data_IF_450445179114
#
_entry.id   IF_450445179114
#
_cell.length_a   1.000
_cell.length_b   1.000
_cell.length_c   1.000
_cell.angle_alpha   90.00
_cell.angle_beta   90.00
_cell.angle_gamma   90.00
#
_symmetry.space_group_name_H-M   'P 1'
#
loop_
_entity.id
_entity.type
_entity.pdbx_description
1 polymer ?
#
# COMPACT_ATOMS: atom_id res chain seq x y z
N UNK A 1 -51.36 10.02 -35.30
CA UNK A 1 -52.66 10.28 -35.34
C UNK A 1 -53.44 11.00 -34.18
N UNK A 2 -52.28 11.57 -33.37
CA UNK A 2 -52.37 12.64 -32.42
C UNK A 2 -51.38 13.78 -32.21
N UNK A 3 -51.78 14.74 -32.83
CA UNK A 3 -51.10 15.78 -32.55
C UNK A 3 -52.31 17.11 -32.48
N UNK A 4 -53.50 16.96 -32.06
CA UNK A 4 -54.63 17.52 -31.40
C UNK A 4 -54.71 18.41 -30.78
N UNK A 5 -53.66 18.13 -29.63
CA UNK A 5 -53.25 19.11 -28.64
C UNK A 5 -52.29 19.74 -27.87
N UNK A 6 -51.70 20.81 -29.17
CA UNK A 6 -50.47 21.23 -28.12
C UNK A 6 -51.19 22.48 -27.94
N UNK A 7 -51.28 22.85 -26.67
CA UNK A 7 -51.86 24.44 -25.82
C UNK A 7 -51.54 25.37 -26.80
N UNK A 8 -52.52 25.88 -27.29
CA UNK A 8 -52.17 27.15 -28.14
C UNK A 8 -51.68 28.62 -27.36
N UNK A 9 -51.32 28.75 -26.62
CA UNK A 9 -50.46 29.68 -25.58
C UNK A 9 -49.40 30.83 -26.19
N UNK A 10 -50.03 32.14 -26.33
CA UNK A 10 -48.61 33.31 -26.50
C UNK A 10 -47.49 32.49 -26.88
N UNK A 11 -46.96 32.89 -28.06
CA UNK A 11 -45.84 32.39 -28.45
C UNK A 11 -44.84 30.57 -28.52
N UNK A 12 -46.49 29.80 -28.55
CA UNK A 12 -46.15 28.40 -28.76
C UNK A 12 -45.28 28.28 -30.11
N UNK A 13 -45.07 28.91 -31.57
CA UNK A 13 -44.32 28.28 -32.32
C UNK A 13 -43.15 28.44 -32.22
N UNK A 14 -42.71 29.31 -31.35
CA UNK A 14 -41.07 29.59 -31.06
C UNK A 14 -40.57 28.76 -29.94
N UNK A 15 -41.71 28.02 -28.92
CA UNK A 15 -41.30 27.09 -27.80
C UNK A 15 -41.18 25.75 -28.76
N UNK A 16 -41.71 25.53 -29.71
CA UNK A 16 -41.70 24.32 -30.31
C UNK A 16 -40.43 24.73 -31.36
N UNK A 17 -40.53 25.75 -32.20
CA UNK A 17 -38.86 25.49 -32.80
C UNK A 17 -38.07 25.37 -31.71
N UNK A 18 -37.98 26.29 -30.75
CA UNK A 18 -36.54 26.07 -29.39
C UNK A 18 -37.04 24.18 -29.34
N UNK A 19 -37.91 23.94 -28.93
CA UNK A 19 -37.92 22.46 -28.71
C UNK A 19 -37.27 21.10 -29.89
N UNK A 20 -37.43 21.42 -31.12
CA UNK A 20 -37.18 20.57 -32.24
C UNK A 20 -35.78 20.78 -32.70
N UNK A 21 -35.47 21.93 -31.83
CA UNK A 21 -34.14 22.38 -32.35
C UNK A 21 -33.31 21.60 -31.62
N UNK A 22 -33.65 21.96 -30.03
CA UNK A 22 -32.64 21.19 -29.26
C UNK A 22 -32.51 19.19 -29.29
N UNK A 23 -33.69 18.82 -29.91
CA UNK A 23 -34.11 17.23 -30.41
C UNK A 23 -33.49 17.10 -31.82
N UNK A 24 -32.96 17.94 -32.56
CA UNK A 24 -32.12 17.82 -33.69
C UNK A 24 -31.14 18.15 -33.46
N UNK A 25 -30.20 18.88 -32.35
CA UNK A 25 -28.85 18.47 -32.18
C UNK A 25 -28.64 17.48 -31.30
N UNK A 26 -29.76 17.01 -30.50
CA UNK A 26 -29.13 15.33 -29.76
C UNK A 26 -29.22 14.72 -30.41
N UNK A 27 -29.87 14.71 -31.46
CA UNK A 27 -29.84 13.17 -32.44
C UNK A 27 -28.52 13.28 -33.28
N UNK A 28 -28.54 14.67 -33.69
CA UNK A 28 -27.44 15.01 -34.50
C UNK A 28 -25.89 14.33 -33.60
N UNK A 29 -26.26 14.65 -32.23
CA UNK A 29 -24.75 14.65 -31.59
C UNK A 29 -24.87 13.04 -30.93
N UNK A 30 -25.93 12.48 -30.72
CA UNK A 30 -26.25 10.78 -30.64
C UNK A 30 -25.76 10.48 -31.85
N UNK A 31 -26.13 10.26 -33.13
CA UNK A 31 -25.71 9.69 -34.32
C UNK A 31 -23.64 9.92 -34.45
N UNK A 32 -23.61 11.13 -33.81
CA UNK A 32 -21.81 11.35 -34.04
C UNK A 32 -20.98 10.76 -32.98
N UNK A 33 -21.42 10.66 -31.63
CA UNK A 33 -20.99 9.82 -30.55
C UNK A 33 -19.63 9.01 -30.76
N UNK A 34 -19.91 7.89 -32.13
CA UNK A 34 -18.81 6.99 -32.32
C UNK A 34 -17.81 7.97 -33.31
N UNK A 35 -17.67 8.89 -33.51
CA UNK A 35 -16.96 10.30 -34.08
C UNK A 35 -16.22 10.59 -33.31
N UNK A 36 -16.76 10.97 -31.89
CA UNK A 36 -16.04 11.96 -31.27
C UNK A 36 -14.46 11.55 -30.93
N UNK A 37 -14.10 12.55 -30.43
CA UNK A 37 -12.35 11.88 -30.20
C UNK A 37 -12.50 10.97 -29.45
N UNK A 38 -11.60 9.84 -28.57
CA UNK A 38 -11.16 8.86 -27.83
C UNK A 38 -11.78 9.83 -26.57
N UNK A 39 -10.94 10.87 -26.11
CA UNK A 39 -11.24 11.71 -24.42
C UNK A 39 -12.31 11.68 -24.50
N UNK A 40 -13.30 12.04 -25.12
CA UNK A 40 -14.88 12.44 -25.12
C UNK A 40 -15.95 10.95 -25.09
N UNK A 41 -15.44 9.68 -25.70
CA UNK A 41 -16.18 8.65 -25.68
C UNK A 41 -15.69 7.57 -24.11
N UNK A 42 -14.62 8.30 -23.55
CA UNK A 42 -14.35 7.76 -22.38
C UNK A 42 -15.31 7.97 -21.17
N UNK A 43 -16.90 8.49 -21.34
CA UNK A 43 -17.33 8.97 -20.63
C UNK A 43 -18.09 7.71 -19.55
N UNK A 44 -18.03 7.63 -18.21
CA UNK A 44 -18.80 6.46 -17.75
C UNK A 44 -20.27 6.32 -18.18
N UNK A 45 -21.13 5.11 -18.47
CA UNK A 45 -22.39 4.58 -18.55
C UNK A 45 -23.42 5.58 -17.60
N UNK A 46 -24.67 5.85 -18.15
CA UNK A 46 -25.81 7.05 -17.56
C UNK A 46 -25.65 6.27 -15.85
N UNK A 47 -26.27 5.31 -15.93
CA UNK A 47 -26.10 4.30 -14.49
C UNK A 47 -24.98 4.92 -13.99
N UNK A 48 -23.85 4.44 -13.58
CA UNK A 48 -22.10 4.95 -13.02
C UNK A 48 -22.22 6.23 -12.99
N UNK A 49 -22.95 7.29 -13.51
CA UNK A 49 -23.08 8.98 -13.65
C UNK A 49 -23.92 8.92 -12.53
N UNK A 50 -24.75 9.02 -12.48
CA UNK A 50 -26.13 8.59 -11.78
C UNK A 50 -25.36 8.48 -10.34
N UNK A 51 -25.30 6.73 -10.10
CA UNK A 51 -24.78 6.56 -9.12
C UNK A 51 -23.58 7.77 -8.47
N UNK A 52 -22.67 8.00 -9.20
CA UNK A 52 -21.35 9.13 -8.51
C UNK A 52 -22.46 9.94 -7.93
N UNK A 53 -23.19 10.61 -8.77
CA UNK A 53 -24.37 11.62 -7.83
C UNK A 53 -24.99 11.44 -6.95
N UNK A 54 -25.65 10.12 -6.60
CA UNK A 54 -25.97 9.87 -5.56
C UNK A 54 -24.97 9.48 -4.31
N UNK A 55 -23.79 9.03 -4.80
CA UNK A 55 -22.42 9.07 -4.29
C UNK A 55 -22.03 10.33 -3.40
N UNK A 56 -22.08 11.44 -4.41
CA UNK A 56 -21.35 12.35 -4.20
C UNK A 56 -22.32 13.69 -3.01
N UNK A 57 -23.63 13.33 -3.21
CA UNK A 57 -24.45 13.57 -2.57
C UNK A 57 -24.68 12.78 -0.75
N UNK A 58 -23.89 12.03 -0.66
CA UNK A 58 -23.30 11.75 0.59
C UNK A 58 -23.94 9.89 0.67
N UNK A 59 -24.93 9.19 0.04
CA UNK A 59 -25.19 7.95 -0.65
C UNK A 59 -23.79 6.81 -0.36
N UNK A 60 -23.53 6.58 0.82
CA UNK A 60 -22.32 5.52 0.79
C UNK A 60 -21.00 6.30 0.29
N UNK A 61 -20.92 7.50 0.82
CA UNK A 61 -19.43 8.59 0.63
C UNK A 61 -18.47 7.82 0.29
N UNK A 62 -17.95 7.02 1.47
CA UNK A 62 -16.58 5.71 1.70
C UNK A 62 -16.45 5.54 0.86
N UNK A 63 -17.61 5.13 0.09
CA UNK A 63 -17.11 4.20 -1.78
C UNK A 63 -16.62 4.88 -3.09
N UNK A 64 -16.52 6.15 -2.57
CA UNK A 64 -16.08 7.34 -3.67
C UNK A 64 -14.67 6.93 -4.39
N UNK A 65 -13.62 6.22 -3.35
CA UNK A 65 -12.46 6.04 -4.17
C UNK A 65 -12.34 4.83 -4.77
N UNK A 66 -13.31 3.99 -4.80
CA UNK A 66 -13.64 3.02 -5.27
C UNK A 66 -13.91 3.27 -6.89
N UNK A 67 -14.88 3.25 -6.76
CA UNK A 67 -16.05 3.99 -7.85
C UNK A 67 -14.83 4.81 -8.74
N UNK A 68 -14.46 6.10 -8.36
CA UNK A 68 -12.95 6.65 -9.52
C UNK A 68 -11.88 6.07 -9.86
N UNK A 69 -11.74 4.68 -9.17
CA UNK A 69 -10.58 4.07 -9.22
C UNK A 69 -10.94 3.15 -10.19
N UNK A 70 -11.85 2.18 -10.29
CA UNK A 70 -12.78 1.32 -10.82
C UNK A 70 -13.35 1.96 -12.26
N UNK A 71 -13.68 3.12 -12.85
CA UNK A 71 -13.97 4.25 -13.92
C UNK A 71 -12.46 4.29 -14.50
N UNK A 72 -11.45 4.47 -13.51
CA UNK A 72 -10.13 5.11 -14.26
C UNK A 72 -9.58 3.86 -14.89
N UNK A 73 -9.30 2.80 -13.93
CA UNK A 73 -9.17 1.34 -14.84
C UNK A 73 -9.66 0.80 -15.87
N UNK A 74 -10.77 1.21 -15.98
CA UNK A 74 -11.29 0.74 -17.04
C UNK A 74 -11.30 2.24 -18.59
N UNK A 75 -10.68 2.92 -18.35
CA UNK A 75 -10.48 4.28 -19.09
C UNK A 75 -11.30 5.03 -18.98
N UNK A 76 -12.36 4.81 -18.20
CA UNK A 76 -13.25 5.93 -18.34
C UNK A 76 -13.41 6.93 -17.43
N UNK A 77 -14.24 7.84 -17.76
CA UNK A 77 -13.97 9.70 -16.67
C UNK A 77 -15.16 10.09 -16.48
N UNK A 78 -15.00 10.44 -15.50
CA UNK A 78 -15.94 11.38 -14.83
C UNK A 78 -16.70 11.90 -15.92
N UNK A 79 -17.96 11.86 -15.69
CA UNK A 79 -19.14 13.02 -16.37
C UNK A 79 -18.83 14.62 -15.91
N UNK A 80 -18.42 15.23 -17.25
CA UNK A 80 -18.13 16.93 -16.76
C UNK A 80 -18.74 17.59 -16.13
N UNK A 81 -20.26 17.32 -15.72
CA UNK A 81 -20.85 18.23 -15.09
C UNK A 81 -21.05 17.58 -13.25
N UNK A 82 -20.53 16.39 -13.43
CA UNK A 82 -20.00 16.10 -11.43
C UNK A 82 -18.69 16.71 -11.29
N UNK A 83 -17.61 17.37 -12.53
CA UNK A 83 -16.42 17.40 -12.22
C UNK A 83 -16.41 18.39 -10.92
N UNK A 84 -16.56 19.64 -10.81
CA UNK A 84 -16.36 20.71 -9.90
C UNK A 84 -16.97 20.31 -8.06
N UNK A 85 -17.97 19.60 -8.57
CA UNK A 85 -18.72 18.87 -6.47
C UNK A 85 -17.28 17.93 -7.14
N UNK A 86 -16.73 17.12 -7.62
CA UNK A 86 -15.81 16.13 -7.42
C UNK A 86 -14.16 16.76 -6.88
N UNK A 87 -14.09 18.06 -7.33
CA UNK A 87 -12.84 18.85 -7.40
C UNK A 87 -13.03 19.37 -6.50
N UNK A 88 -13.72 20.08 -5.48
CA UNK A 88 -14.02 20.60 -4.61
C UNK A 88 -14.24 19.36 -3.44
N UNK A 89 -14.75 18.25 -3.59
CA UNK A 89 -13.80 17.48 -2.56
C UNK A 89 -12.56 16.61 -2.63
N UNK A 90 -12.57 17.02 -3.65
CA UNK A 90 -10.53 16.53 -3.60
C UNK A 90 -9.96 18.06 -2.66
N UNK A 91 -10.19 18.98 -2.50
CA UNK A 91 -9.51 20.37 -1.97
C UNK A 91 -10.08 20.07 -0.65
N UNK A 92 -11.37 19.72 0.20
CA UNK A 92 -11.38 19.25 1.73
C UNK A 92 -10.40 18.22 1.92
N UNK A 93 -10.13 17.06 1.12
CA UNK A 93 -9.98 16.06 1.22
C UNK A 93 -8.54 15.53 0.77
N UNK A 94 -7.49 15.21 1.42
CA UNK A 94 -6.09 15.24 0.81
C UNK A 94 -5.99 13.49 -0.22
N UNK A 95 -6.89 12.76 0.84
CA UNK A 95 -6.17 10.98 0.35
C UNK A 95 -7.17 10.97 -0.88
N UNK A 96 -8.32 11.83 -1.38
CA UNK A 96 -8.89 11.42 -2.44
C UNK A 96 -8.05 11.76 -3.75
N UNK A 97 -7.52 12.92 -3.80
CA UNK A 97 -6.80 13.96 -4.86
C UNK A 97 -6.00 12.61 -5.70
N UNK A 98 -5.27 11.50 -5.55
CA UNK A 98 -4.60 9.99 -6.53
C UNK A 98 -6.30 9.97 -7.25
N UNK A 99 -7.31 9.28 -6.43
CA UNK A 99 -8.20 8.74 -7.28
C UNK A 99 -8.80 9.93 -8.34
N UNK A 100 -9.05 10.97 -7.78
CA UNK A 100 -9.65 12.24 -8.46
C UNK A 100 -8.82 12.44 -9.89
N UNK A 101 -7.48 12.86 -9.97
CA UNK A 101 -6.48 12.73 -10.80
C UNK A 101 -6.90 11.76 -11.98
N UNK A 102 -6.55 10.37 -11.12
CA UNK A 102 -6.91 9.15 -12.72
C UNK A 102 -8.02 9.45 -13.27
N UNK A 103 -9.23 9.48 -12.32
CA UNK A 103 -10.46 9.74 -12.86
C UNK A 103 -10.77 10.94 -13.99
N UNK A 104 -10.70 12.17 -13.70
CA UNK A 104 -10.91 13.55 -14.08
C UNK A 104 -10.59 13.77 -15.55
N UNK A 105 -9.40 13.16 -15.94
CA UNK A 105 -8.90 13.49 -17.33
C UNK A 105 -8.98 14.31 -17.56
N UNK A 106 -8.72 14.83 -19.45
CA UNK A 106 -8.04 16.17 -19.36
C UNK A 106 -9.12 17.16 -19.30
N UNK A 107 -10.49 17.26 -19.14
CA UNK A 107 -11.20 17.77 -18.63
C UNK A 107 -11.23 18.70 -16.98
N UNK A 108 -11.05 17.57 -16.45
CA UNK A 108 -10.60 17.68 -14.79
C UNK A 108 -9.33 18.99 -14.79
N UNK A 109 -8.28 18.56 -15.61
CA UNK A 109 -6.95 19.33 -15.79
C UNK A 109 -7.23 20.62 -16.64
N UNK A 110 -7.85 20.71 -17.51
CA UNK A 110 -8.58 21.96 -17.50
C UNK A 110 -9.11 22.83 -16.98
N UNK A 111 -9.63 22.11 -16.41
CA UNK A 111 -10.26 22.77 -15.20
C UNK A 111 -9.76 23.37 -13.85
N UNK A 112 -8.97 22.83 -13.77
CA UNK A 112 -8.12 22.59 -12.36
C UNK A 112 -6.82 23.91 -13.04
N UNK A 113 -6.39 24.17 -13.86
CA UNK A 113 -6.13 25.34 -14.68
C UNK A 113 -7.09 26.30 -14.68
N UNK A 114 -8.24 26.56 -14.60
CA UNK A 114 -8.95 27.72 -14.62
C UNK A 114 -9.06 27.98 -12.75
N UNK A 115 -9.01 27.28 -12.22
CA UNK A 115 -9.31 27.81 -10.68
C UNK A 115 -8.13 27.08 -9.35
N UNK A 116 -7.35 28.15 -8.97
CA UNK A 116 -5.99 27.58 -8.10
C UNK A 116 -6.46 26.98 -6.77
N UNK A 117 -7.62 27.11 -6.99
CA UNK A 117 -8.30 26.40 -5.24
C UNK A 117 -7.93 24.19 -6.26
N UNK A 118 -8.30 24.27 -7.47
CA UNK A 118 -7.96 23.00 -7.42
C UNK A 118 -6.69 22.50 -8.10
N UNK A 119 -5.44 23.36 -8.26
CA UNK A 119 -4.24 23.04 -8.55
C UNK A 119 -3.55 21.78 -8.03
N UNK A 120 -4.08 21.22 -7.02
CA UNK A 120 -3.34 19.85 -6.30
C UNK A 120 -3.66 18.71 -7.65
N UNK A 121 -3.96 19.17 -8.82
CA UNK A 121 -4.50 18.22 -9.74
C UNK A 121 -3.53 18.17 -11.03
N UNK A 122 -2.69 19.29 -10.80
CA UNK A 122 -1.51 19.75 -11.71
C UNK A 122 -0.29 18.53 -11.31
N UNK A 123 -0.15 19.07 -10.35
CA UNK A 123 1.01 18.51 -9.51
C UNK A 123 1.51 16.99 -9.40
N UNK A 124 0.39 16.62 -9.97
CA UNK A 124 -0.01 14.40 -10.05
C UNK A 124 0.91 14.25 -11.56
N UNK A 125 1.81 15.13 -12.40
CA UNK A 125 1.79 14.38 -14.08
C UNK A 125 3.39 13.97 -13.51
N UNK A 126 3.87 13.03 -14.54
CA UNK A 126 5.39 12.73 -14.49
C UNK A 126 5.74 13.70 -15.07
N UNK A 127 6.97 13.90 -13.88
CA UNK A 127 8.07 14.71 -14.26
C UNK A 127 9.27 14.44 -15.75
N UNK A 128 9.32 15.21 -16.21
CA UNK A 128 10.26 14.80 -18.10
C UNK A 128 11.99 15.25 -17.50
N UNK A 129 12.41 14.55 -18.66
CA UNK A 129 13.83 14.22 -18.81
C UNK A 129 14.78 15.41 -17.81
N UNK A 130 16.16 14.84 -17.52
CA UNK A 130 17.19 15.70 -16.84
C UNK A 130 17.31 16.61 -17.52
N UNK A 131 17.70 16.61 -19.00
CA UNK A 131 17.87 18.57 -19.29
C UNK A 131 17.22 19.54 -19.22
N UNK A 132 15.76 18.90 -18.72
CA UNK A 132 15.10 19.76 -18.16
C UNK A 132 15.53 21.59 -18.07
N UNK A 133 15.81 22.21 -18.24
CA UNK A 133 16.02 24.04 -17.33
C UNK A 133 14.86 24.21 -16.57
N UNK A 134 13.76 24.00 -16.59
CA UNK A 134 13.07 23.99 -15.46
C UNK A 134 13.07 22.89 -14.35
N UNK A 135 13.97 22.18 -14.20
CA UNK A 135 14.52 20.47 -13.35
C UNK A 135 15.35 21.38 -12.83
N UNK A 136 16.29 21.83 -13.77
CA UNK A 136 17.90 22.66 -12.92
C UNK A 136 17.16 23.89 -12.17
N UNK A 137 16.28 24.50 -12.26
CA UNK A 137 15.94 25.32 -11.59
C UNK A 137 15.37 25.08 -10.42
N UNK A 138 14.72 24.17 -10.56
CA UNK A 138 14.03 23.31 -9.41
C UNK A 138 14.54 23.04 -8.13
N UNK A 139 16.37 21.95 -8.56
CA UNK A 139 17.08 22.46 -7.48
C UNK A 139 17.56 23.30 -7.16
N UNK A 140 18.49 24.54 -7.76
CA UNK A 140 18.69 25.55 -7.54
C UNK A 140 18.05 26.55 -6.54
N UNK A 141 17.02 26.49 -6.56
CA UNK A 141 16.18 27.99 -6.12
C UNK A 141 15.21 27.12 -5.54
N UNK A 142 14.60 25.75 -6.04
CA UNK A 142 13.42 25.46 -5.01
C UNK A 142 13.24 24.78 -3.84
N UNK A 143 12.37 24.83 -3.10
CA UNK A 143 11.80 24.27 -1.85
C UNK A 143 12.41 23.45 -1.68
N UNK A 144 12.64 22.54 -0.55
CA UNK A 144 12.90 21.06 0.01
C UNK A 144 11.92 20.08 -0.49
N UNK A 145 10.66 19.84 -1.09
CA UNK A 145 9.60 19.67 -1.85
C UNK A 145 10.07 19.83 -3.50
N UNK A 146 10.46 20.71 -3.53
CA UNK A 146 10.58 20.72 -5.14
C UNK A 146 11.44 20.17 -5.89
N UNK A 147 12.69 20.28 -4.70
CA UNK A 147 14.13 19.52 -5.20
C UNK A 147 14.24 18.17 -4.67
N UNK A 148 13.50 17.24 -3.71
CA UNK A 148 13.20 15.98 -3.24
C UNK A 148 12.54 15.59 -4.40
N UNK A 149 11.21 16.18 -5.47
CA UNK A 149 10.40 15.41 -6.41
C UNK A 149 11.28 15.42 -7.52
N UNK A 150 11.76 16.46 -7.67
CA UNK A 150 12.93 16.37 -8.78
C UNK A 150 13.99 15.59 -8.76
N UNK A 151 14.72 15.32 -7.90
CA UNK A 151 15.61 14.14 -7.49
C UNK A 151 15.45 13.15 -7.59
N UNK A 152 14.09 12.52 -7.24
CA UNK A 152 13.44 11.56 -6.99
C UNK A 152 12.89 11.58 -9.06
N UNK A 153 12.75 12.36 -9.97
CA UNK A 153 12.67 12.35 -11.18
C UNK A 153 13.67 11.62 -11.62
N UNK A 154 14.84 12.39 -11.72
CA UNK A 154 16.46 12.26 -12.12
C UNK A 154 16.45 10.55 -11.48
N UNK A 155 16.47 10.18 -10.33
CA UNK A 155 16.45 8.82 -9.61
C UNK A 155 15.83 7.87 -10.63
N UNK A 156 14.84 8.01 -11.63
CA UNK A 156 14.10 6.88 -11.64
C UNK A 156 14.68 7.15 -13.49
N UNK A 157 15.31 8.01 -14.07
CA UNK A 157 15.98 8.13 -15.51
C UNK A 157 17.28 8.20 -15.69
N UNK A 158 18.02 8.81 -14.44
CA UNK A 158 19.63 8.60 -14.20
C UNK A 158 19.84 8.56 -13.20
N UNK A 159 20.01 7.39 -12.41
CA UNK A 159 20.21 7.45 -10.97
C UNK A 159 21.51 8.15 -10.98
N UNK A 160 23.03 7.75 -11.55
CA UNK A 160 24.51 8.61 -11.65
C UNK A 160 24.35 10.46 -11.50
N UNK A 161 23.45 10.57 -12.61
CA UNK A 161 23.61 12.19 -12.44
C UNK A 161 22.62 13.13 -11.10
N UNK A 162 21.87 12.27 -10.36
CA UNK A 162 20.96 12.47 -9.09
C UNK A 162 22.12 12.77 -7.99
N UNK A 163 22.76 11.19 -8.09
CA UNK A 163 23.77 10.71 -7.14
C UNK A 163 24.91 11.92 -6.83
N UNK A 164 25.48 11.80 -8.16
CA UNK A 164 26.41 12.69 -8.44
C UNK A 164 26.37 14.83 -8.10
N UNK A 165 24.94 14.68 -8.63
CA UNK A 165 24.25 16.36 -8.20
C UNK A 165 23.95 16.82 -6.71
N UNK A 166 23.71 15.81 -5.95
CA UNK A 166 23.27 15.44 -4.48
C UNK A 166 24.50 15.42 -3.74
N UNK A 167 25.79 15.19 -4.52
CA UNK A 167 27.40 15.12 -3.94
C UNK A 167 27.74 16.58 -4.00
N UNK A 168 27.52 17.13 -5.04
CA UNK A 168 27.79 17.86 -5.10
C UNK A 168 27.54 19.23 -4.19
N UNK A 169 26.56 19.45 -3.18
CA UNK A 169 25.62 19.94 -2.50
C UNK A 169 25.55 19.37 -1.00
N UNK A 170 26.06 18.26 -1.12
CA UNK A 170 25.82 17.50 0.42
C UNK A 170 26.18 18.22 1.52
N UNK A 171 27.74 18.80 1.91
CA UNK A 171 28.22 19.91 2.51
C UNK A 171 27.95 20.83 3.52
N UNK A 172 27.00 21.34 2.22
CA UNK A 172 26.04 22.46 1.97
C UNK A 172 24.75 22.43 2.76
N UNK A 173 24.05 21.06 2.51
CA UNK A 173 22.43 21.00 2.86
C UNK A 173 22.85 20.56 4.29
N UNK A 174 21.37 21.61 5.08
CA UNK A 174 21.10 20.77 6.34
C UNK A 174 20.77 19.78 6.92
N UNK A 175 21.09 19.14 7.76
CA UNK A 175 20.84 17.62 7.91
C UNK A 175 19.30 17.27 7.58
N UNK A 176 18.06 18.16 8.24
CA UNK A 176 16.65 17.32 7.44
C UNK A 176 16.40 17.23 5.77
N UNK A 177 17.42 18.22 5.32
CA UNK A 177 17.45 18.61 3.65
C UNK A 177 18.46 17.05 3.24
N UNK A 178 19.25 16.69 3.59
CA UNK A 178 20.24 15.55 3.37
C UNK A 178 19.32 14.13 3.94
N UNK A 179 18.72 14.06 4.98
CA UNK A 179 18.01 12.97 4.87
C UNK A 179 16.65 12.72 3.96
N UNK A 180 15.95 14.00 3.48
CA UNK A 180 14.91 14.28 2.60
C UNK A 180 15.58 13.87 1.67
N UNK A 181 16.59 14.11 0.56
CA UNK A 181 17.33 13.90 -0.69
C UNK A 181 17.58 12.58 -0.76
N UNK A 182 18.38 12.00 0.45
CA UNK A 182 18.83 10.71 0.55
C UNK A 182 18.01 9.91 0.27
N UNK A 183 16.48 9.94 0.94
CA UNK A 183 15.88 8.99 0.87
C UNK A 183 14.88 8.83 -0.31
N UNK A 184 15.46 9.90 -1.23
CA UNK A 184 15.10 9.42 -3.16
C UNK A 184 16.48 8.26 -3.22
N UNK A 185 17.12 7.85 -2.97
CA UNK A 185 17.86 6.80 -3.16
C UNK A 185 17.06 5.74 -3.26
N UNK A 186 15.63 5.39 -2.77
CA UNK A 186 14.93 4.31 -2.58
C UNK A 186 14.36 3.97 -3.96
N UNK A 187 14.43 4.97 -5.14
CA UNK A 187 14.41 4.90 -6.24
C UNK A 187 15.27 4.52 -6.90
N UNK A 188 15.40 3.63 -8.25
CA UNK A 188 16.34 3.58 -8.62
C UNK A 188 17.97 3.33 -8.35
N UNK A 189 17.87 2.69 -7.01
CA UNK A 189 19.08 1.90 -5.56
C UNK A 189 19.90 1.21 -6.48
N UNK A 190 21.01 1.25 -7.01
CA UNK A 190 22.21 0.64 -7.77
C UNK A 190 24.13 0.44 -6.66
N UNK A 191 24.12 -0.35 -7.18
CA UNK A 191 25.35 -0.69 -6.74
C UNK A 191 26.56 0.93 -6.82
N UNK A 192 26.37 1.44 -7.88
CA UNK A 192 27.52 3.00 -7.87
C UNK A 192 27.32 3.57 -7.07
N UNK A 193 25.88 3.46 -5.93
CA UNK A 193 25.59 4.18 -4.67
C UNK A 193 26.66 4.28 -3.60
N UNK A 194 26.81 3.17 -3.65
CA UNK A 194 27.56 2.48 -1.88
C UNK A 194 28.74 3.08 -1.99
N UNK A 195 29.62 3.96 -2.25
CA UNK A 195 30.56 4.52 -1.73
C UNK A 195 29.79 5.72 -1.15
N UNK A 196 29.04 6.08 -1.93
CA UNK A 196 28.18 7.34 -1.01
C UNK A 196 27.44 6.99 -0.01
N UNK A 197 26.40 6.07 -0.19
CA UNK A 197 26.14 6.00 1.28
C UNK A 197 27.22 5.32 2.35
N UNK A 198 28.08 4.43 1.96
CA UNK A 198 28.99 4.27 3.03
C UNK A 198 29.56 5.84 3.82
N UNK A 199 29.79 6.46 3.15
CA UNK A 199 30.56 7.76 3.85
C UNK A 199 28.90 8.61 4.41
N UNK A 200 27.62 8.34 4.20
CA UNK A 200 27.16 9.05 4.89
C UNK A 200 26.56 8.08 6.06
N UNK A 201 27.00 7.07 6.37
CA UNK A 201 26.78 6.35 7.91
C UNK A 201 27.88 7.27 8.75
N UNK A 202 28.60 7.95 8.11
CA UNK A 202 29.60 8.94 9.37
C UNK A 202 28.78 10.34 9.26
N UNK A 203 27.62 10.67 8.40
CA UNK A 203 27.28 11.70 9.15
C UNK A 203 26.82 12.34 10.23
N UNK A 204 26.76 13.49 10.37
CA UNK A 204 26.50 14.16 11.94
C UNK A 204 24.87 14.40 12.21
N UNK A 205 23.96 13.53 11.23
CA UNK A 205 22.74 13.41 11.64
C UNK A 205 22.23 12.04 11.82
N UNK A 206 21.46 12.10 12.52
CA UNK A 206 21.11 10.83 13.02
C UNK A 206 20.42 9.78 11.96
N UNK A 207 18.89 10.91 11.26
CA UNK A 207 17.91 10.51 10.14
C UNK A 207 18.80 10.04 9.13
N UNK A 208 20.01 10.56 8.48
CA UNK A 208 20.98 10.25 7.66
C UNK A 208 21.64 9.38 7.85
N UNK A 209 22.44 8.87 8.80
CA UNK A 209 22.62 7.78 8.91
C UNK A 209 22.29 6.28 9.06
N UNK A 210 21.00 6.65 9.34
CA UNK A 210 19.84 5.44 9.51
C UNK A 210 19.34 5.38 8.22
N UNK A 211 18.95 6.33 7.49
CA UNK A 211 18.72 5.74 5.82
C UNK A 211 19.86 5.59 5.06
N UNK A 212 20.88 5.89 5.66
CA UNK A 212 22.09 5.26 4.87
C UNK A 212 22.44 3.74 5.01
N UNK A 213 22.17 3.18 6.29
CA UNK A 213 22.15 2.01 6.70
C UNK A 213 20.96 1.10 5.94
N UNK A 214 19.91 1.83 6.20
CA UNK A 214 18.88 1.00 5.58
C UNK A 214 18.82 0.63 4.33
N UNK A 215 19.54 1.96 3.68
CA UNK A 215 19.58 1.69 1.95
C UNK A 215 20.46 0.77 1.42
N UNK A 216 21.83 0.95 2.05
CA UNK A 216 22.94 0.06 2.27
C UNK A 216 22.56 -1.66 2.74
N UNK A 217 21.57 -1.69 3.29
CA UNK A 217 21.02 -3.45 3.31
C UNK A 217 19.85 -3.97 2.44
N UNK A 218 19.69 -2.94 1.51
CA UNK A 218 19.08 -3.08 0.18
C UNK A 218 19.75 -3.52 -1.27
N UNK A 219 21.21 -3.07 -0.79
CA UNK A 219 22.20 -3.21 -1.98
C UNK A 219 22.80 -4.89 -2.27
N UNK A 220 22.71 -5.42 -3.55
CA UNK A 220 23.25 -6.87 -3.26
C UNK A 220 24.77 -6.41 -3.40
N UNK A 221 25.46 -7.52 -2.98
CA UNK A 221 26.99 -7.47 -3.01
C UNK A 221 27.55 -6.50 -2.39
N UNK A 222 27.25 -5.62 -1.39
CA UNK A 222 27.80 -4.16 -0.80
C UNK A 222 28.37 -5.06 0.60
N UNK A 223 29.21 -3.83 0.62
CA UNK A 223 30.35 -4.43 1.87
C UNK A 223 29.69 -4.56 3.38
N UNK A 224 28.68 -3.58 3.52
CA UNK A 224 27.65 -3.72 4.10
C UNK A 224 26.82 -4.81 4.47
N UNK A 225 26.78 -5.70 3.64
CA UNK A 225 25.98 -7.23 3.86
C UNK A 225 26.67 -7.83 4.37
N UNK A 226 27.50 -7.94 3.25
CA UNK A 226 29.11 -8.90 4.37
C UNK A 226 29.17 -8.47 5.30
N UNK A 227 29.43 -7.13 6.52
CA UNK A 227 29.46 -7.39 7.69
C UNK A 227 28.16 -7.49 8.50
N UNK A 228 27.05 -7.27 8.04
CA UNK A 228 25.64 -8.20 8.66
C UNK A 228 25.62 -9.43 8.57
N UNK A 229 26.33 -9.85 7.49
CA UNK A 229 26.53 -11.40 7.37
C UNK A 229 27.23 -12.22 8.38
N UNK A 230 28.60 -11.84 8.44
CA UNK A 230 29.45 -11.80 9.34
C UNK A 230 28.93 -11.79 11.00
N UNK A 231 28.74 -11.22 11.20
CA UNK A 231 27.87 -10.66 12.69
C UNK A 231 26.86 -11.67 13.08
N UNK A 232 25.90 -11.80 11.69
CA UNK A 232 24.99 -12.71 11.79
C UNK A 232 25.20 -14.33 12.16
N UNK A 233 26.19 -14.62 11.03
CA UNK A 233 26.71 -16.19 11.26
C UNK A 233 27.15 -16.22 12.56
N UNK A 234 27.98 -15.53 13.34
CA UNK A 234 28.55 -15.65 14.94
C UNK A 234 27.56 -16.04 16.09
N UNK A 235 26.15 -15.41 15.48
CA UNK A 235 25.16 -15.46 16.37
C UNK A 235 24.22 -16.80 16.29
N UNK A 236 24.53 -17.73 15.09
CA UNK A 236 23.93 -18.61 14.72
C UNK A 236 24.33 -20.07 13.98
N UNK A 237 24.26 -20.92 15.08
CA UNK A 237 25.02 -22.29 15.10
C UNK A 237 24.06 -23.38 14.91
N UNK A 238 24.32 -24.42 13.80
CA UNK A 238 23.60 -25.52 13.46
C UNK A 238 24.07 -26.41 14.28
N UNK A 239 23.63 -26.88 15.56
CA UNK A 239 23.67 -28.20 16.28
C UNK A 239 22.75 -29.34 15.99
N UNK A 240 23.73 -30.13 16.27
CA UNK A 240 23.57 -31.75 15.99
C UNK A 240 21.87 -31.88 17.44
N UNK A 241 20.63 -32.48 17.07
CA UNK A 241 19.91 -32.89 18.16
C UNK A 241 19.38 -34.36 17.78
N UNK A 242 18.53 -34.98 19.20
CA UNK A 242 17.88 -35.87 19.29
C UNK A 242 16.77 -36.44 18.29
N UNK A 243 16.01 -35.47 17.45
CA UNK A 243 15.09 -35.11 16.13
C UNK A 243 15.90 -34.52 15.02
N UNK A 244 17.05 -34.84 14.64
CA UNK A 244 17.69 -33.91 13.71
C UNK A 244 18.12 -32.66 14.12
N UNK A 245 18.67 -31.67 13.01
CA UNK A 245 19.15 -30.58 13.34
C UNK A 245 18.45 -29.66 13.73
N UNK A 246 18.94 -28.86 14.68
CA UNK A 246 18.29 -27.51 15.55
C UNK A 246 19.78 -26.37 15.19
N UNK A 247 18.87 -25.14 15.21
CA UNK A 247 19.54 -23.70 15.68
C UNK A 247 19.70 -23.66 17.13
N UNK A 248 20.90 -23.09 17.36
CA UNK A 248 21.31 -22.28 18.46
C UNK A 248 21.36 -21.12 18.42
N UNK A 249 20.72 -20.28 18.97
CA UNK A 249 20.96 -18.95 19.28
C UNK A 249 21.55 -18.22 20.22
N UNK A 250 22.76 -17.44 19.79
CA UNK A 250 23.57 -16.90 20.79
C UNK A 250 23.72 -15.43 20.62
N UNK A 251 22.41 -14.51 21.23
CA UNK A 251 22.73 -13.05 20.81
C UNK A 251 23.56 -12.07 21.00
N UNK A 252 24.44 -11.28 20.49
CA UNK A 252 25.63 -10.16 20.08
C UNK A 252 25.65 -9.92 22.10
N UNK A 253 27.01 -10.42 22.13
CA UNK A 253 27.67 -9.53 23.67
C UNK A 253 27.22 -8.32 23.78
N UNK A 254 28.32 -7.53 22.90
CA UNK A 254 28.55 -6.01 22.76
C UNK A 254 27.54 -5.16 22.22
N UNK A 255 27.76 -4.24 21.68
CA UNK A 255 27.18 -3.38 21.24
C UNK A 255 28.58 -2.24 20.85
N UNK A 256 29.46 -2.55 19.84
CA UNK A 256 30.59 -2.14 19.44
C UNK A 256 30.46 -0.92 18.53
N UNK A 257 31.43 -0.18 18.37
CA UNK A 257 31.67 1.15 17.43
C UNK A 257 30.81 0.54 16.44
N UNK A 258 31.40 -0.41 15.46
CA UNK A 258 30.54 -0.82 14.29
C UNK A 258 29.68 -1.19 13.92
N UNK A 259 29.35 -1.57 15.51
CA UNK A 259 27.65 -2.09 15.05
C UNK A 259 26.90 -0.63 15.40
N UNK A 260 26.95 0.13 15.85
CA UNK A 260 26.79 1.62 16.42
C UNK A 260 26.79 2.32 14.68
N UNK A 261 28.21 2.24 14.16
CA UNK A 261 28.04 2.69 12.94
C UNK A 261 27.33 2.48 11.68
N UNK A 262 27.23 1.07 11.77
CA UNK A 262 25.80 0.23 10.62
C UNK A 262 24.84 0.19 10.96
N UNK A 263 24.21 1.15 12.08
CA UNK A 263 22.79 2.06 12.07
C UNK A 263 21.87 0.99 13.17
N UNK A 264 22.08 0.38 13.88
CA UNK A 264 22.20 -0.35 14.68
C UNK A 264 21.64 -0.03 16.13
N UNK A 265 20.72 0.53 16.90
CA UNK A 265 20.75 1.31 17.95
C UNK A 265 21.09 1.04 19.07
N UNK A 266 21.31 1.58 19.83
CA UNK A 266 21.89 0.73 21.39
C UNK A 266 20.36 0.65 21.84
N UNK A 267 19.44 0.96 21.95
CA UNK A 267 18.15 0.67 22.33
C UNK A 267 17.43 0.48 21.26
N UNK A 268 17.18 -0.53 20.57
CA UNK A 268 16.45 -0.89 19.52
C UNK A 268 14.59 -0.42 19.57
N UNK A 269 13.92 -0.71 18.96
CA UNK A 269 12.19 -0.35 19.26
C UNK A 269 12.32 -1.82 19.73
N UNK A 270 10.80 -1.68 20.70
CA UNK A 270 10.95 -2.63 21.55
C UNK A 270 11.67 -3.77 22.61
N UNK A 271 12.92 -2.75 22.22
CA UNK A 271 13.97 -3.77 23.12
C UNK A 271 13.41 -3.61 25.05
N UNK A 272 12.39 -2.80 25.19
CA UNK A 272 12.00 -2.95 26.69
C UNK A 272 10.37 -3.31 26.81
N UNK A 273 10.08 -3.59 26.08
CA UNK A 273 8.18 -3.40 25.81
C UNK A 273 7.42 -4.95 26.23
N UNK A 274 7.03 -5.22 26.91
CA UNK A 274 6.58 -6.96 27.35
C UNK A 274 5.44 -7.08 25.73
N UNK A 275 5.92 -8.36 25.42
CA UNK A 275 5.07 -8.70 23.86
C UNK A 275 3.52 -9.42 25.30
N UNK A 276 2.40 -9.30 24.45
CA UNK A 276 1.36 -10.05 25.25
C UNK A 276 1.89 -11.98 25.15
N UNK A 277 1.88 -12.10 25.85
CA UNK A 277 2.40 -13.64 26.15
C UNK A 277 3.37 -13.86 25.75
N UNK A 278 4.89 -13.24 25.91
CA UNK A 278 6.06 -13.16 26.23
C UNK A 278 6.65 -11.74 27.32
N UNK A 279 7.90 -12.66 28.12
CA UNK A 279 8.50 -11.43 28.54
C UNK A 279 8.95 -10.66 28.11
N UNK A 280 9.49 -9.36 29.11
CA UNK A 280 10.91 -8.02 27.98
C UNK A 280 11.00 -8.76 26.83
N UNK A 281 11.49 -8.05 25.87
CA UNK A 281 12.52 -8.23 24.72
C UNK A 281 13.72 -8.06 25.71
N UNK A 282 14.80 -8.73 26.04
CA UNK A 282 16.46 -7.65 25.92
C UNK A 282 16.72 -7.14 25.04
N UNK A 283 17.66 -6.40 25.88
CA UNK A 283 18.28 -4.87 24.62
C UNK A 283 19.31 -6.18 23.48
N UNK A 284 19.94 -6.99 24.11
CA UNK A 284 20.62 -7.98 22.97
C UNK A 284 20.05 -8.68 21.86
N UNK A 285 18.46 -9.45 22.51
CA UNK A 285 18.12 -9.98 21.28
C UNK A 285 17.35 -8.77 20.44
N UNK A 286 17.13 -7.65 20.75
CA UNK A 286 16.56 -6.66 19.82
C UNK A 286 17.85 -6.47 18.48
N UNK A 287 19.45 -6.49 19.45
CA UNK A 287 20.57 -6.03 18.47
C UNK A 287 20.66 -7.40 17.13
N UNK A 288 20.21 -8.33 17.97
CA UNK A 288 19.77 -9.64 17.08
C UNK A 288 18.94 -9.52 15.69
N UNK A 289 17.52 -9.30 16.24
CA UNK A 289 16.75 -8.49 15.55
C UNK A 289 17.29 -7.97 13.92
N UNK A 290 17.82 -6.84 14.73
CA UNK A 290 18.04 -5.87 13.65
C UNK A 290 19.54 -6.26 13.00
N UNK A 291 20.37 -6.93 13.36
CA UNK A 291 21.69 -7.91 12.44
C UNK A 291 20.76 -8.59 11.59
N UNK A 292 20.10 -9.27 11.83
CA UNK A 292 19.06 -10.68 10.65
C UNK A 292 18.50 -9.67 9.66
N UNK A 293 17.85 -8.58 10.57
CA UNK A 293 16.91 -7.75 9.16
C UNK A 293 18.09 -7.18 8.00
N UNK A 294 18.82 -6.50 8.60
CA UNK A 294 19.94 -6.39 7.58
C UNK A 294 21.01 -7.11 7.02
N UNK A 295 20.76 -8.73 7.61
CA UNK A 295 21.78 -9.44 6.60
C UNK A 295 21.03 -9.83 5.12
N UNK A 296 21.90 -10.32 4.33
CA UNK A 296 21.36 -10.35 2.84
C UNK A 296 20.25 -11.95 3.24
N UNK A 297 19.53 -12.08 2.50
CA UNK A 297 18.44 -13.72 2.76
C UNK A 297 19.68 -14.69 2.04
N UNK A 298 20.81 -13.99 1.11
CA UNK A 298 21.44 -15.34 0.44
C UNK A 298 22.25 -15.83 1.45
N UNK A 299 22.41 -15.70 2.35
CA UNK A 299 23.50 -15.85 3.09
C UNK A 299 23.68 -17.16 3.90
N UNK A 300 22.37 -17.62 4.05
CA UNK A 300 21.46 -18.85 4.71
C UNK A 300 21.59 -19.86 4.08
N UNK A 301 21.60 -20.26 2.50
CA UNK A 301 20.87 -21.28 2.09
C UNK A 301 22.25 -21.97 2.20
N UNK A 302 23.49 -21.47 1.63
CA UNK A 302 24.83 -22.11 1.83
C UNK A 302 25.15 -22.72 3.24
N UNK A 303 25.03 -21.54 3.80
CA UNK A 303 25.50 -21.62 5.22
C UNK A 303 24.91 -22.83 6.09
N UNK A 304 23.44 -22.98 5.61
CA UNK A 304 22.89 -24.23 6.38
C UNK A 304 22.47 -25.19 5.35
N UNK A 305 22.69 -25.29 4.18
CA UNK A 305 22.25 -26.38 3.62
C UNK A 305 20.94 -26.86 3.03
N UNK A 306 20.11 -25.90 3.03
CA UNK A 306 18.96 -25.59 3.19
C UNK A 306 18.39 -25.01 1.87
N UNK A 307 17.07 -25.04 1.51
CA UNK A 307 15.98 -24.12 0.99
C UNK A 307 15.41 -23.25 1.98
N UNK A 308 14.76 -22.41 1.55
CA UNK A 308 14.49 -21.49 2.94
C UNK A 308 13.45 -21.62 3.54
N UNK A 309 12.58 -22.90 3.10
CA UNK A 309 11.06 -23.57 3.88
C UNK A 309 11.93 -24.25 4.82
N UNK A 310 12.67 -25.07 4.33
CA UNK A 310 13.82 -25.98 5.23
C UNK A 310 14.31 -25.14 6.68
N UNK A 311 15.17 -24.03 6.14
CA UNK A 311 15.37 -23.37 7.27
C UNK A 311 14.32 -22.60 8.20
N UNK A 312 13.53 -22.15 8.05
CA UNK A 312 12.33 -21.70 8.59
C UNK A 312 12.12 -22.59 9.43
N UNK A 313 11.90 -23.98 9.17
CA UNK A 313 11.41 -24.74 9.94
C UNK A 313 12.61 -25.71 10.86
N UNK A 314 13.66 -25.45 10.86
CA UNK A 314 14.39 -25.69 11.91
C UNK A 314 14.34 -25.39 13.16
N UNK A 315 14.59 -26.59 14.38
CA UNK A 315 13.46 -25.92 15.29
C UNK A 315 15.16 -25.16 16.58
N UNK A 316 14.40 -24.38 16.81
CA UNK A 316 15.48 -23.14 17.78
C UNK A 316 15.43 -23.51 19.21
N UNK A 317 16.24 -23.61 19.54
CA UNK A 317 16.74 -23.94 21.24
C UNK A 317 16.62 -22.44 21.73
N UNK A 318 16.05 -22.75 23.31
CA UNK A 318 16.47 -21.19 23.80
C UNK A 318 15.49 -20.53 23.31
N UNK A 319 14.02 -20.69 22.90
CA UNK A 319 13.13 -19.83 22.75
C UNK A 319 13.55 -18.73 21.76
N UNK A 320 14.44 -18.08 21.07
CA UNK A 320 14.72 -17.59 20.21
C UNK A 320 14.08 -17.82 18.77
N UNK A 321 12.75 -18.32 18.30
CA UNK A 321 12.74 -18.16 17.15
C UNK A 321 11.88 -16.81 16.82
N UNK A 322 11.23 -16.46 17.98
CA UNK A 322 10.66 -15.42 17.12
C UNK A 322 11.30 -14.02 16.84
N UNK A 323 12.45 -13.82 17.54
CA UNK A 323 13.30 -12.74 17.18
C UNK A 323 13.77 -13.42 15.86
N UNK A 324 14.29 -14.44 15.72
CA UNK A 324 15.19 -14.94 14.47
C UNK A 324 14.33 -14.72 13.40
N UNK A 325 12.88 -15.43 13.38
CA UNK A 325 11.98 -15.52 11.90
C UNK A 325 11.60 -13.78 12.21
N UNK A 326 11.44 -12.96 12.84
CA UNK A 326 10.68 -11.73 12.42
C UNK A 326 12.14 -11.16 12.01
N UNK A 327 13.68 -11.21 12.65
CA UNK A 327 14.48 -10.74 11.33
C UNK A 327 14.52 -11.21 10.22
N UNK A 328 14.69 -12.39 10.14
CA UNK A 328 14.56 -13.13 8.64
C UNK A 328 13.01 -12.34 7.54
N UNK A 329 12.29 -12.33 8.78
CA UNK A 329 11.24 -11.28 7.64
C UNK A 329 11.40 -9.69 7.40
N UNK A 330 11.86 -9.27 8.18
CA UNK A 330 12.39 -7.71 7.81
C UNK A 330 13.36 -7.53 6.56
N UNK A 331 14.22 -8.63 6.84
CA UNK A 331 15.40 -9.21 6.03
C UNK A 331 14.35 -9.48 4.54
N UNK A 332 13.54 -10.17 4.73
CA UNK A 332 12.59 -10.43 2.92
C UNK A 332 12.06 -9.07 2.57
N UNK A 333 11.47 -8.09 3.34
CA UNK A 333 10.98 -7.54 3.09
C UNK A 333 11.56 -6.40 2.75
N UNK A 334 13.18 -6.38 3.18
CA UNK A 334 14.14 -4.95 2.54
C UNK A 334 14.46 -5.53 1.15
N UNK A 335 14.89 -6.60 0.98
CA UNK A 335 15.14 -7.64 -0.33
C UNK A 335 14.57 -7.80 -1.27
N UNK A 336 13.18 -7.77 -0.63
CA UNK A 336 11.62 -8.29 -1.71
C UNK A 336 12.10 -9.59 -2.04
N UNK A 337 12.42 -10.75 -1.24
CA UNK A 337 12.96 -11.83 -1.58
C UNK A 337 11.18 -12.39 -1.38
N UNK A 338 10.83 -13.10 -2.43
CA UNK A 338 9.52 -13.91 -2.46
C UNK A 338 9.70 -15.34 -2.16
N UNK A 339 11.03 -15.73 -2.34
CA UNK A 339 11.09 -17.34 -1.49
C UNK A 339 10.96 -17.09 0.06
N UNK A 340 11.93 -16.59 0.47
CA UNK A 340 11.97 -15.98 1.81
C UNK A 340 10.14 -15.62 2.45
N UNK A 341 9.81 -14.95 1.88
CA UNK A 341 8.45 -14.62 1.83
C UNK A 341 7.33 -15.78 2.34
N UNK A 342 7.55 -16.27 1.06
CA UNK A 342 6.62 -17.70 1.14
C UNK A 342 7.14 -18.83 2.00
N UNK A 343 8.35 -18.79 2.70
CA UNK A 343 8.81 -20.01 3.86
C UNK A 343 8.02 -19.26 4.41
N UNK A 344 8.67 -18.11 5.13
CA UNK A 344 7.74 -17.30 6.31
C UNK A 344 6.09 -17.50 6.39
N UNK A 345 5.36 -17.25 5.52
CA UNK A 345 4.08 -17.20 5.55
C UNK A 345 3.94 -18.88 5.66
N UNK A 346 4.59 -19.47 5.42
CA UNK A 346 4.31 -21.33 5.23
C UNK A 346 3.87 -21.81 6.75
N UNK A 347 3.66 -21.14 7.96
CA UNK A 347 3.37 -21.57 9.21
C UNK A 347 3.94 -22.05 9.76
N UNK A 348 5.07 -22.48 10.04
CA UNK A 348 6.84 -23.07 10.79
C UNK A 348 6.79 -22.12 11.41
N UNK A 349 6.57 -20.31 10.85
CA UNK A 349 7.47 -19.59 11.78
C UNK A 349 6.46 -18.92 12.75
N UNK A 350 7.25 -18.53 13.93
CA UNK A 350 7.21 -17.73 14.76
C UNK A 350 7.54 -16.05 14.26
N UNK A 351 6.71 -15.36 13.40
CA UNK A 351 7.21 -14.19 13.75
C UNK A 351 6.00 -13.06 14.43
N UNK A 352 6.89 -12.15 15.71
CA UNK A 352 6.38 -11.66 16.49
C UNK A 352 5.76 -10.13 15.95
N UNK A 353 5.27 -10.28 14.76
CA UNK A 353 5.32 -8.72 14.34
C UNK A 353 4.09 -9.16 12.76
N UNK A 354 3.17 -9.42 13.17
CA UNK A 354 1.87 -9.23 12.70
C UNK A 354 2.04 -8.33 11.04
N UNK A 355 2.18 -7.26 11.34
CA UNK A 355 2.11 -6.12 10.68
C UNK A 355 3.46 -6.08 9.12
N UNK A 356 3.98 -7.22 9.96
CA UNK A 356 5.50 -8.00 8.95
C UNK A 356 5.08 -8.62 8.19
N UNK A 357 4.05 -9.88 8.42
CA UNK A 357 3.81 -10.79 7.90
C UNK A 357 2.80 -10.01 7.04
N UNK A 358 1.68 -9.38 6.97
CA UNK A 358 0.80 -8.86 6.37
C UNK A 358 1.55 -8.29 5.15
N UNK A 359 2.39 -7.61 5.20
CA UNK A 359 3.84 -7.14 4.23
C UNK A 359 4.22 -7.52 3.38
N UNK A 360 4.76 -8.94 3.53
CA UNK A 360 5.13 -10.28 2.79
C UNK A 360 4.11 -10.47 2.28
N UNK A 361 3.36 -10.72 1.99
CA UNK A 361 2.10 -11.42 1.10
C UNK A 361 2.14 -9.98 -0.14
N UNK A 362 2.61 -9.04 0.06
CA UNK A 362 3.32 -8.04 -1.08
C UNK A 362 4.11 -8.55 -2.13
N UNK A 363 5.05 -9.31 -1.82
CA UNK A 363 6.10 -10.24 -2.34
C UNK A 363 5.72 -11.27 -3.23
N UNK A 364 4.55 -12.06 -2.65
CA UNK A 364 4.04 -13.45 -3.46
C UNK A 364 3.46 -12.96 -4.77
N UNK A 365 3.92 -13.86 -5.80
CA UNK A 365 2.86 -13.57 -6.97
C UNK A 365 1.61 -13.59 -6.89
N UNK A 366 0.90 -12.76 -7.52
CA UNK A 366 -0.16 -12.12 -7.22
C UNK A 366 -1.64 -13.90 -7.18
N UNK A 367 -1.29 -14.61 -8.09
CA UNK A 367 -2.15 -16.13 -7.74
C UNK A 367 -1.91 -16.39 -6.52
N UNK A 368 -1.07 -16.70 -5.42
CA UNK A 368 -0.56 -17.22 -4.05
C UNK A 368 -1.13 -16.10 -3.26
N UNK A 369 -1.16 -14.87 -3.22
CA UNK A 369 -1.53 -14.06 -2.03
C UNK A 369 -2.77 -14.28 -1.62
N UNK A 370 -3.79 -14.74 -2.13
CA UNK A 370 -5.08 -14.61 -1.59
C UNK A 370 -5.19 -16.04 -0.73
N UNK A 371 -4.31 -17.25 -1.33
CA UNK A 371 -4.46 -18.13 -0.50
C UNK A 371 -3.65 -17.98 0.68
N UNK A 372 -2.58 -17.46 0.57
CA UNK A 372 -1.40 -17.33 1.69
C UNK A 372 -2.21 -16.05 3.13
N UNK A 373 -2.67 -15.15 2.10
CA UNK A 373 -3.30 -14.00 3.47
C UNK A 373 -4.30 -14.85 3.83
N UNK A 374 -5.22 -15.81 3.19
CA UNK A 374 -5.93 -16.50 3.90
C UNK A 374 -5.89 -18.23 4.75
N UNK A 375 -4.64 -18.44 4.69
CA UNK A 375 -4.22 -19.33 5.40
C UNK A 375 -3.71 -18.48 6.75
N UNK A 376 -3.06 -17.29 6.69
CA UNK A 376 -2.48 -16.25 7.57
C UNK A 376 -3.16 -16.13 8.77
N UNK A 377 -4.51 -15.69 8.01
CA UNK A 377 -5.76 -15.11 8.53
C UNK A 377 -6.52 -16.27 9.58
N UNK A 378 -6.25 -17.52 8.86
CA UNK A 378 -6.68 -18.48 9.84
C UNK A 378 -6.17 -19.14 11.40
N UNK A 379 -5.08 -19.14 10.89
CA UNK A 379 -3.33 -18.72 12.09
C UNK A 379 -3.37 -17.83 13.30
N UNK A 380 -3.85 -16.99 13.07
CA UNK A 380 -3.91 -15.73 13.95
C UNK A 380 -4.39 -16.48 15.27
N UNK A 381 -3.55 -16.27 16.03
CA UNK A 381 -3.63 -16.83 17.58
C UNK A 381 -5.17 -15.95 18.37
N UNK A 382 -5.26 -14.69 18.23
CA UNK A 382 -6.69 -14.28 19.13
C UNK A 382 -6.66 -13.01 17.66
N UNK A 383 -7.89 -12.29 18.69
CA UNK A 383 -8.92 -11.41 17.53
C UNK A 383 -8.32 -9.74 17.35
N UNK A 384 -7.30 -9.83 18.24
CA UNK A 384 -6.42 -8.82 18.02
C UNK A 384 -5.41 -8.39 17.27
N UNK A 385 -4.65 -9.89 17.24
CA UNK A 385 -3.66 -10.31 15.91
C UNK A 385 -4.96 -10.31 14.86
N UNK A 386 -5.51 -10.86 14.75
CA UNK A 386 -6.60 -11.06 13.65
C UNK A 386 -6.95 -10.03 12.74
N UNK A 387 -7.72 -8.87 13.40
CA UNK A 387 -7.65 -7.04 13.15
C UNK A 387 -6.81 -6.62 12.74
N UNK A 388 -5.09 -6.51 13.58
CA UNK A 388 -4.05 -5.88 12.47
C UNK A 388 -3.78 -6.13 11.72
N UNK A 389 -3.37 -7.44 11.54
CA UNK A 389 -3.09 -8.79 9.92
C UNK A 389 -4.49 -7.77 8.83
N UNK A 390 -6.02 -7.63 9.27
CA UNK A 390 -6.72 -7.61 8.12
C UNK A 390 -6.78 -6.25 8.31
N UNK A 391 -6.51 -4.82 9.32
CA UNK A 391 -5.85 -3.88 8.65
C UNK A 391 -5.04 -3.54 7.62
N UNK A 392 -3.92 -4.58 7.41
CA UNK A 392 -2.98 -4.25 7.05
C UNK A 392 -2.45 -4.72 5.43
N UNK A 393 -3.58 -6.06 5.63
CA UNK A 393 -3.64 -6.89 4.18
C UNK A 393 -4.58 -5.52 3.02
N UNK A 394 -4.23 -5.20 2.08
CA UNK A 394 -4.68 -4.64 1.12
C UNK A 394 -5.95 -5.12 0.53
N UNK A 395 -6.84 -4.46 -0.07
CA UNK A 395 -7.83 -4.75 -0.91
C UNK A 395 -7.90 -4.97 -2.62
N UNK A 396 -8.96 -5.22 -3.05
CA UNK A 396 -9.97 -6.51 -2.86
C UNK A 396 -9.43 -8.16 -2.03
N UNK A 397 -10.48 -8.49 -1.29
CA UNK A 397 -10.14 -9.54 -0.72
C UNK A 397 -11.12 -10.55 -1.66
N UNK A 398 -10.29 -11.22 -2.29
CA UNK A 398 -11.46 -12.15 -3.37
C UNK A 398 -11.13 -13.77 -2.62
N UNK A 399 -11.55 -14.70 -3.58
CA UNK A 399 -11.38 -15.94 -3.68
C UNK A 399 -10.66 -16.77 -1.82
N UNK A 400 -10.07 -17.08 -2.02
CA UNK A 400 -9.43 -17.94 -0.50
C UNK A 400 -9.79 -16.72 0.60
N UNK A 401 -9.33 -15.64 0.62
CA UNK A 401 -9.53 -15.00 1.56
C UNK A 401 -11.09 -14.20 1.79
N UNK A 402 -11.27 -13.98 0.66
CA UNK A 402 -13.12 -13.80 1.11
C UNK A 402 -13.74 -14.74 1.25
N UNK A 403 -13.55 -15.94 1.32
CA UNK A 403 -14.19 -17.10 1.67
C UNK A 403 -13.29 -16.93 3.36
N UNK A 404 -12.34 -17.24 3.69
CA UNK A 404 -11.85 -17.16 4.98
C UNK A 404 -12.77 -16.22 6.02
N UNK A 405 -12.35 -14.54 5.56
CA UNK A 405 -13.37 -13.34 6.26
C UNK A 405 -14.61 -13.82 5.97
N UNK A 406 -15.53 -14.09 5.21
CA UNK A 406 -17.05 -14.68 5.58
C UNK A 406 -17.11 -15.75 6.57
N UNK A 407 -16.06 -16.41 6.42
CA UNK A 407 -16.59 -17.44 7.93
C UNK A 407 -16.28 -17.07 9.12
N UNK A 408 -14.97 -16.42 9.42
CA UNK A 408 -14.85 -15.72 10.39
C UNK A 408 -16.20 -14.49 11.03
N UNK A 409 -16.68 -14.08 9.90
CA UNK A 409 -17.45 -12.93 10.26
C UNK A 409 -18.88 -13.70 10.86
N UNK A 410 -19.43 -14.41 9.78
CA UNK A 410 -20.76 -15.20 10.34
C UNK A 410 -20.39 -16.72 11.63
N UNK A 411 -19.23 -16.64 12.08
CA UNK A 411 -18.49 -17.50 13.30
C UNK A 411 -19.14 -16.80 14.58
N UNK A 412 -18.62 -14.88 14.37
CA UNK A 412 -18.64 -13.62 15.05
C UNK A 412 -20.17 -13.33 15.55
N UNK A 413 -20.73 -13.43 14.38
CA UNK A 413 -22.10 -13.44 14.10
C UNK A 413 -23.24 -14.24 15.07
N UNK A 414 -22.79 -15.64 15.21
CA UNK A 414 -23.18 -16.37 15.78
C UNK A 414 -22.90 -16.10 17.79
N UNK A 415 -21.80 -15.78 18.69
CA UNK A 415 -21.89 -15.84 19.36
C UNK A 415 -22.53 -14.59 20.00
N UNK A 416 -23.59 -15.15 21.46
CA UNK A 416 -24.38 -13.38 21.75
C UNK A 416 -23.39 -13.75 23.37
N UNK A 417 -22.53 -12.64 22.94
CA UNK A 417 -21.47 -12.00 23.77
C UNK A 417 -21.15 -10.66 23.25
N UNK A 418 -20.78 -9.82 24.36
CA UNK A 418 -20.56 -8.18 24.42
C UNK A 418 -18.82 -8.05 23.35
N UNK A 419 -18.04 -9.23 23.73
CA UNK A 419 -16.70 -9.26 23.40
C UNK A 419 -16.82 -10.06 21.63
N UNK A 420 -17.59 -10.64 21.30
CA UNK A 420 -18.09 -10.63 20.18
C UNK A 420 -19.22 -9.70 18.94
N UNK A 421 -19.54 -8.92 19.84
CA UNK A 421 -20.17 -7.96 19.07
C UNK A 421 -19.08 -6.82 18.72
N UNK A 422 -18.37 -6.30 19.68
CA UNK A 422 -17.32 -6.11 19.40
C UNK A 422 -16.22 -5.87 18.32
N UNK A 423 -16.12 -7.16 18.04
CA UNK A 423 -15.01 -7.63 17.27
C UNK A 423 -16.21 -7.76 16.44
N UNK A 424 -17.27 -8.45 16.16
CA UNK A 424 -18.17 -8.28 14.73
C UNK A 424 -17.97 -6.83 13.99
N UNK A 425 -18.28 -5.44 14.98
CA UNK A 425 -18.33 -4.29 14.55
C UNK A 425 -17.38 -3.86 13.92
N UNK A 426 -15.60 -4.43 14.42
CA UNK A 426 -14.71 -3.95 13.84
C UNK A 426 -14.34 -4.79 12.95
N UNK A 427 -14.44 -6.06 12.50
CA UNK A 427 -14.83 -6.87 11.77
C UNK A 427 -15.07 -6.48 10.17
N UNK A 428 -16.37 -6.03 10.41
CA UNK A 428 -17.20 -5.77 9.49
C UNK A 428 -16.73 -4.34 8.82
N UNK A 429 -16.29 -3.08 9.89
CA UNK A 429 -15.57 -2.17 9.58
C UNK A 429 -14.15 -2.23 8.02
N UNK A 430 -13.40 -3.11 8.81
CA UNK A 430 -12.19 -3.68 8.09
C UNK A 430 -12.61 -4.44 6.29
N UNK A 431 -13.94 -4.99 6.39
CA UNK A 431 -14.36 -6.10 5.53
C UNK A 431 -15.49 -5.32 4.85
N UNK A 432 -15.63 -3.78 5.14
CA UNK A 432 -17.00 -3.17 3.97
C UNK A 432 -16.13 -2.85 2.65
N UNK A 433 -14.89 -2.08 2.82
CA UNK A 433 -14.87 -1.55 1.37
C UNK A 433 -13.52 -2.30 0.93
N UNK A 434 -13.32 -3.70 1.55
CA UNK A 434 -11.90 -4.93 0.98
C UNK A 434 -12.61 -5.89 0.60
N UNK A 435 -13.79 -6.81 0.85
CA UNK A 435 -14.62 -7.46 0.98
C UNK A 435 -14.98 -8.18 -0.81
N UNK A 436 -15.10 -9.07 -1.06
CA UNK A 436 -15.54 -9.26 -2.51
C UNK A 436 -17.10 -8.79 -2.12
N UNK A 437 -17.78 -7.80 -2.80
CA UNK A 437 -19.26 -8.08 -3.04
C UNK A 437 -20.00 -9.02 -3.75
N UNK A 438 -19.29 -10.02 -4.15
CA UNK A 438 -20.06 -11.54 -4.07
C UNK A 438 -20.55 -12.35 -3.07
N UNK A 439 -19.54 -11.57 -1.83
CA UNK A 439 -19.85 -12.16 -0.50
C UNK A 439 -21.31 -12.20 0.35
N UNK A 440 -21.95 -10.86 -1.00
CA UNK A 440 -22.89 -10.40 0.46
C UNK A 440 -24.57 -11.31 0.19
N UNK A 441 -24.54 -12.18 -0.59
CA UNK A 441 -25.64 -12.93 -0.42
C UNK A 441 -25.17 -14.37 0.71
N UNK A 442 -23.89 -14.79 0.58
CA UNK A 442 -23.40 -15.15 1.48
C UNK A 442 -23.91 -15.18 3.29
N UNK A 443 -23.50 -13.14 3.18
CA UNK A 443 -23.52 -13.56 4.60
C UNK A 443 -24.98 -13.20 4.91
N UNK A 444 -25.79 -12.62 3.47
CA UNK A 444 -27.32 -12.54 3.85
C UNK A 444 -27.93 -13.83 4.70
N UNK A 445 -27.19 -15.14 4.09
CA UNK A 445 -27.87 -16.47 4.13
C UNK A 445 -27.69 -16.78 5.39
N UNK A 446 -26.90 -16.21 6.40
CA UNK A 446 -26.39 -16.34 7.95
C UNK A 446 -27.59 -17.02 8.47
N UNK A 447 -27.77 -18.52 9.12
CA UNK A 447 -29.24 -19.31 10.20
C UNK A 447 -29.24 -18.01 11.14
N UNK A 448 -28.74 -17.32 12.18
CA UNK A 448 -29.16 -16.20 12.91
C UNK A 448 -29.96 -15.24 12.69
N UNK A 449 -30.67 -15.30 13.28
CA UNK A 449 -31.96 -14.50 13.28
C UNK A 449 -32.60 -13.64 14.71
N UNK A 450 -32.60 -12.38 14.48
CA UNK A 450 -32.56 -11.34 13.24
C UNK A 450 -30.68 -10.99 13.22
N UNK A 451 -30.49 -10.43 12.30
CA UNK A 451 -28.94 -10.49 11.74
C UNK A 451 -28.49 -9.49 13.04
N UNK A 452 -27.57 -9.51 12.94
CA UNK A 452 -26.67 -8.34 14.30
C UNK A 452 -26.33 -6.94 13.13
N UNK A 453 -26.67 -6.05 13.67
CA UNK A 453 -26.95 -4.68 12.35
C UNK A 453 -25.52 -4.83 12.14
N UNK A 454 -24.19 -4.62 12.27
CA UNK A 454 -23.06 -4.45 11.52
C UNK A 454 -22.83 -5.15 10.41
N UNK A 455 -23.79 -6.51 10.60
CA UNK A 455 -23.98 -7.59 9.51
C UNK A 455 -24.90 -6.94 8.27
N UNK A 456 -25.99 -6.57 9.08
CA UNK A 456 -26.82 -5.90 7.80
C UNK A 456 -26.26 -5.13 7.47
N UNK A 457 -25.13 -3.79 8.14
CA UNK A 457 -24.60 -2.87 7.52
C UNK A 457 -24.12 -3.10 6.31
N UNK A 458 -23.11 -4.04 6.45
CA UNK A 458 -22.05 -4.52 5.49
C UNK A 458 -22.73 -5.17 4.54
N UNK A 459 -23.73 -6.24 4.84
CA UNK A 459 -24.64 -6.68 3.42
C UNK A 459 -24.69 -5.33 2.54
N UNK A 460 -25.70 -4.71 3.06
CA UNK A 460 -26.22 -3.26 2.35
C UNK A 460 -24.97 -2.58 1.79
N UNK A 461 -23.65 -2.65 2.13
CA UNK A 461 -22.25 -1.58 1.76
C UNK A 461 -22.13 -2.67 0.58
N UNK A 462 -22.13 -4.20 0.35
CA UNK A 462 -21.81 -4.70 -0.73
C UNK A 462 -22.13 -4.87 -1.93
N UNK A 463 -23.89 -5.64 -1.54
CA UNK A 463 -24.70 -5.30 -2.54
C UNK A 463 -24.14 -3.61 -3.04
N UNK A 464 -24.50 -2.74 -2.32
CA UNK A 464 -24.13 -1.14 -2.92
C UNK A 464 -23.27 -1.08 -3.77
N UNK A 465 -22.10 -1.77 -3.77
CA UNK A 465 -20.49 -1.52 -4.17
C UNK A 465 -20.89 -3.24 -5.48
N UNK A 466 -21.33 -3.87 -5.17
CA UNK A 466 -21.66 -4.97 -6.09
C UNK A 466 -22.53 -4.19 -7.19
N UNK A 467 -23.71 -3.55 -7.34
CA UNK A 467 -24.44 -3.17 -8.17
C UNK A 467 -23.37 -1.96 -8.77
N UNK A 468 -22.84 -0.67 -8.21
CA UNK A 468 -21.92 0.26 -8.26
C UNK A 468 -20.81 -0.06 -9.65
N UNK A 469 -20.31 -1.46 -9.33
CA UNK A 469 -19.21 -2.02 -10.05
C UNK A 469 -19.94 -2.68 -11.63
N UNK A 470 -21.34 -3.44 -11.68
CA UNK A 470 -21.90 -3.64 -12.31
C UNK A 470 -21.99 -2.37 -13.24
N UNK A 471 -22.00 -1.46 -12.92
CA UNK A 471 -23.18 -0.47 -13.79
C UNK A 471 -21.58 0.46 -14.48
N UNK A 472 -20.69 0.12 -14.06
CA UNK A 472 -18.78 0.32 -14.73
C UNK A 472 -18.75 -0.43 -15.93
N UNK A 473 -19.33 -1.91 -15.93
CA UNK A 473 -18.88 -2.52 -16.75
C UNK A 473 -20.18 -2.55 -17.95
#
# INVERSE_FOLDING_TARGET
RALAGVPREPGWPGRLLAEYALLRLLVRAHRRRNALPAGLHAAVPDAAAARLARILAGEQIRVLPEWLDAAAARGLRVPARLLPALLERGRSDRMLRPSIARAAGRRGMWLALQNTDWAYLVGAGPVRSGDDPAGAEAWRSGTRHRRAAYLSGLRGTDPAAARDLLRETWDREPAPDRAAFLATFAWGLSPGDEEFLEAALDDRGKDVRQLAADLLARLPGAAYGERMAARARACLRLRPGPDGPRLEVEAPHEHDAGLARDGVPFHPGGSFAPRPGSGPVGTRAAWLREILARTPPETWPPLLGLPPEGIVRLPVAGGGAGDLHTGWARAALNRRDAGWARALLGGAAAVDEPEALADLLGLLPEGERGAAAAALVRRAPDRAELLRLLERVPGPWTGPLAAAVVTILTGAAGLPTRAAEHTLVRLCRVADLRLDPGAAERLAGHPVRPHPRPLTDLVETLRFRGEMLKELS
#
